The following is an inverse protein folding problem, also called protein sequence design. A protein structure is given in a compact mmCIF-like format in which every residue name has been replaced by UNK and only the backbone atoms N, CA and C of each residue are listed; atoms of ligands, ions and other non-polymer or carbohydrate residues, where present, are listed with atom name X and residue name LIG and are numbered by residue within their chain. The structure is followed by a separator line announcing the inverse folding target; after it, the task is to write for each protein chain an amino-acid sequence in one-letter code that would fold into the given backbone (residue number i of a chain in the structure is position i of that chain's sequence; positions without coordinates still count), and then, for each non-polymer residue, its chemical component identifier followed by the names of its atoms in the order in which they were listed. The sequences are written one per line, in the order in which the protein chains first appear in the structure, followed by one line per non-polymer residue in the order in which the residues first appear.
data_IF_696606579209
#
_entry.id   IF_696606579209
#
_cell.length_a   1.000
_cell.length_b   1.000
_cell.length_c   1.000
_cell.angle_alpha   90.00
_cell.angle_beta   90.00
_cell.angle_gamma   90.00
#
_symmetry.space_group_name_H-M   'P 1'
#
loop_
_entity.id
_entity.type
_entity.pdbx_description
1 polymer ?
#
# COMPACT_ATOMS: atom_id res chain seq x y z
N UNK A 1 -56.77 -26.49 -27.18
CA UNK A 1 -55.90 -25.98 -26.35
C UNK A 1 -54.75 -27.36 -26.33
N UNK A 2 -54.00 -27.02 -26.94
CA UNK A 2 -52.64 -27.41 -27.21
C UNK A 2 -51.60 -27.35 -26.00
N UNK A 3 -50.49 -29.04 -25.63
CA UNK A 3 -50.30 -28.62 -24.04
C UNK A 3 -49.06 -27.70 -24.17
N UNK A 4 -48.21 -26.54 -23.48
CA UNK A 4 -47.55 -26.40 -24.15
C UNK A 4 -46.13 -26.98 -22.29
N UNK A 5 -45.53 -28.18 -22.85
CA UNK A 5 -44.72 -28.56 -21.54
C UNK A 5 -43.60 -27.83 -21.57
N UNK A 6 -43.37 -27.27 -20.55
CA UNK A 6 -41.71 -26.04 -20.18
C UNK A 6 -41.48 -26.62 -18.93
N UNK A 7 -40.58 -27.59 -19.03
CA UNK A 7 -39.61 -28.48 -18.00
C UNK A 7 -38.82 -27.19 -17.50
N UNK A 8 -38.85 -26.16 -16.56
CA UNK A 8 -37.37 -25.57 -16.03
C UNK A 8 -37.03 -26.25 -14.77
N UNK A 9 -36.29 -27.15 -14.90
CA UNK A 9 -35.23 -27.75 -13.92
C UNK A 9 -33.76 -27.01 -14.04
N UNK A 10 -33.44 -26.39 -13.55
CA UNK A 10 -32.69 -25.75 -13.54
C UNK A 10 -31.65 -26.10 -12.22
N UNK A 11 -30.63 -27.34 -11.79
CA UNK A 11 -29.95 -27.73 -10.92
C UNK A 11 -28.78 -26.75 -10.82
N UNK A 12 -28.98 -25.96 -9.70
CA UNK A 12 -27.77 -25.16 -9.69
C UNK A 12 -27.32 -26.69 -8.73
N UNK A 13 -25.99 -27.01 -9.49
CA UNK A 13 -25.16 -27.58 -8.33
C UNK A 13 -24.67 -26.37 -7.60
N UNK A 14 -24.45 -27.20 -6.33
CA UNK A 14 -23.90 -26.82 -5.00
C UNK A 14 -22.52 -27.56 -4.38
N UNK A 15 -21.54 -26.51 -4.53
CA UNK A 15 -20.15 -27.18 -4.40
C UNK A 15 -19.79 -26.19 -2.78
N UNK A 16 -21.00 -27.02 -2.56
CA UNK A 16 -20.01 -27.33 -0.83
C UNK A 16 -20.45 -28.64 -0.44
N UNK A 17 -18.86 -28.62 -0.17
CA UNK A 17 -18.00 -30.35 0.35
C UNK A 17 -18.51 -31.31 -0.25
N UNK A 18 -17.97 -31.90 -0.99
CA UNK A 18 -16.99 -33.27 -1.35
C UNK A 18 -15.77 -33.50 -1.46
N UNK A 19 -15.03 -33.45 -0.76
CA UNK A 19 -13.78 -33.52 -0.86
C UNK A 19 -13.24 -35.03 0.39
N UNK A 20 -13.88 -36.39 0.16
CA UNK A 20 -13.54 -37.57 0.83
C UNK A 20 -13.52 -38.50 -0.24
N UNK A 21 -11.84 -38.93 -0.24
CA UNK A 21 -11.35 -39.88 -0.97
C UNK A 21 -10.65 -39.63 -1.93
N UNK A 22 -9.73 -39.06 -2.31
CA UNK A 22 -8.57 -38.19 -3.16
C UNK A 22 -7.40 -38.48 -2.72
N UNK A 23 -6.52 -39.68 -3.29
CA UNK A 23 -5.22 -39.69 -3.00
C UNK A 23 -4.45 -38.66 -3.14
N UNK A 24 -2.90 -38.34 -2.04
CA UNK A 24 -2.18 -37.08 -1.51
C UNK A 24 -1.67 -36.49 -2.96
N UNK A 25 -1.00 -37.34 -3.95
CA UNK A 25 -0.77 -36.95 -4.99
C UNK A 25 -1.25 -36.18 -6.20
N UNK A 26 -2.62 -36.67 -6.17
CA UNK A 26 -3.31 -36.00 -7.09
C UNK A 26 -3.47 -34.67 -6.42
N UNK A 27 -4.11 -34.49 -5.38
CA UNK A 27 -4.60 -33.38 -4.53
C UNK A 27 -2.88 -32.19 -4.54
N UNK A 28 -1.51 -32.63 -4.87
CA UNK A 28 -0.49 -32.15 -4.82
C UNK A 28 0.09 -31.75 -5.98
N UNK A 29 -0.24 -32.47 -7.22
CA UNK A 29 -0.62 -31.74 -8.82
C UNK A 29 -1.63 -30.79 -9.04
N UNK A 30 -2.65 -31.04 -8.05
CA UNK A 30 -2.99 -29.63 -8.35
C UNK A 30 -3.14 -28.38 -7.87
N UNK A 31 -2.69 -28.43 -6.72
CA UNK A 31 -1.97 -27.16 -5.87
C UNK A 31 -1.15 -26.15 -6.42
N UNK A 32 -0.22 -27.20 -7.50
CA UNK A 32 1.08 -26.33 -8.53
C UNK A 32 0.41 -25.82 -9.70
N UNK A 33 -0.57 -26.58 -9.74
CA UNK A 33 -1.20 -25.93 -11.30
C UNK A 33 -2.13 -24.68 -11.18
N UNK A 34 -2.95 -24.23 -10.35
CA UNK A 34 -3.95 -23.33 -9.79
C UNK A 34 -3.91 -22.30 -8.78
N UNK A 35 -2.95 -21.48 -9.01
CA UNK A 35 -2.70 -19.96 -8.29
C UNK A 35 -2.78 -19.19 -9.20
N UNK A 36 -1.71 -18.94 -9.70
CA UNK A 36 -1.62 -17.91 -11.23
C UNK A 36 -2.30 -17.59 -12.24
N UNK A 37 -2.57 -19.15 -12.60
CA UNK A 37 -3.48 -19.31 -13.97
C UNK A 37 -4.87 -19.53 -13.75
N UNK A 38 -5.43 -19.32 -12.40
CA UNK A 38 -6.51 -19.25 -12.29
C UNK A 38 -7.04 -17.49 -12.78
N UNK A 39 -6.45 -16.00 -11.93
CA UNK A 39 -6.82 -15.27 -11.98
C UNK A 39 -6.40 -14.50 -13.31
N UNK A 40 -5.33 -15.01 -13.95
CA UNK A 40 -4.78 -14.69 -15.13
C UNK A 40 -5.94 -15.01 -16.51
N UNK A 41 -6.44 -16.40 -16.04
CA UNK A 41 -7.39 -17.15 -16.83
C UNK A 41 -8.86 -16.25 -17.30
N UNK A 42 -9.20 -15.76 -16.18
CA UNK A 42 -10.76 -14.87 -16.30
C UNK A 42 -10.07 -14.04 -17.02
N UNK A 43 -8.91 -13.02 -16.88
CA UNK A 43 -8.42 -12.10 -17.27
C UNK A 43 -8.40 -11.50 -18.85
N UNK A 44 -8.18 -12.85 -18.87
CA UNK A 44 -7.69 -12.92 -20.26
C UNK A 44 -8.98 -13.17 -21.93
N UNK A 45 -10.33 -13.37 -21.39
CA UNK A 45 -11.46 -13.78 -22.32
C UNK A 45 -11.65 -12.41 -22.91
N UNK A 46 -11.75 -11.73 -22.10
CA UNK A 46 -12.37 -10.05 -22.20
C UNK A 46 -11.54 -9.27 -22.79
N UNK A 47 -10.38 -8.85 -22.73
CA UNK A 47 -9.46 -7.56 -22.76
C UNK A 47 -8.83 -7.34 -21.46
N UNK A 48 -7.62 -7.32 -21.65
CA UNK A 48 -6.65 -7.25 -20.79
C UNK A 48 -6.91 -6.60 -19.47
N UNK A 49 -6.87 -7.00 -18.63
CA UNK A 49 -7.16 -6.78 -16.90
C UNK A 49 -6.07 -5.81 -16.53
N UNK A 50 -6.46 -4.48 -16.30
CA UNK A 50 -5.11 -3.60 -15.80
C UNK A 50 -4.81 -3.96 -14.47
N UNK A 51 -3.32 -3.68 -14.42
CA UNK A 51 -3.58 -3.94 -12.18
C UNK A 51 -4.16 -2.82 -12.26
N UNK A 52 -4.62 -2.79 -11.37
CA UNK A 52 -5.01 -1.96 -10.22
C UNK A 52 -4.16 -0.73 -9.90
N UNK A 53 -4.34 0.70 -10.40
CA UNK A 53 -3.36 1.43 -10.39
C UNK A 53 -4.24 2.60 -9.21
N UNK A 54 -3.72 3.28 -8.70
CA UNK A 54 -4.38 3.87 -7.55
C UNK A 54 -4.25 5.60 -8.47
N UNK A 55 -5.52 6.07 -8.13
CA UNK A 55 -5.45 7.52 -8.78
C UNK A 55 -4.58 8.22 -8.28
N UNK A 56 -3.66 9.53 -8.80
CA UNK A 56 -2.48 10.34 -8.52
C UNK A 56 -3.17 11.28 -7.15
N UNK A 57 -2.56 10.68 -6.13
CA UNK A 57 -2.30 11.66 -5.13
C UNK A 57 -3.08 10.62 -3.90
N UNK A 58 -3.62 9.55 -4.26
CA UNK A 58 -4.45 8.66 -3.21
C UNK A 58 -3.21 8.11 -2.42
N UNK A 59 -2.06 7.43 -2.64
CA UNK A 59 -1.30 6.85 -2.24
C UNK A 59 -0.30 7.43 -1.25
N UNK A 60 0.04 9.05 -1.81
CA UNK A 60 0.77 10.10 -1.17
C UNK A 60 -0.06 10.68 0.16
N UNK A 61 -1.54 10.65 0.03
CA UNK A 61 -2.22 10.86 1.03
C UNK A 61 -2.29 9.77 1.66
N UNK A 62 -2.23 8.57 1.37
CA UNK A 62 -2.60 7.35 2.60
C UNK A 62 -0.72 7.39 3.35
N UNK A 63 0.45 7.56 2.62
CA UNK A 63 1.50 7.43 3.05
C UNK A 63 1.78 8.86 4.30
N UNK A 64 1.03 10.04 3.87
CA UNK A 64 1.33 11.20 4.80
C UNK A 64 0.25 10.81 5.74
N UNK A 65 -0.71 10.28 6.14
CA UNK A 65 -1.57 9.44 6.99
C UNK A 65 -1.27 8.88 7.94
N UNK A 66 -0.06 7.82 7.50
CA UNK A 66 0.35 6.67 7.97
C UNK A 66 1.91 7.62 8.65
N UNK A 67 2.74 8.19 8.21
CA UNK A 67 3.59 8.77 8.55
C UNK A 67 3.24 9.63 9.62
N UNK A 68 2.19 10.24 9.69
CA UNK A 68 1.26 11.58 10.71
C UNK A 68 1.18 10.47 11.91
N UNK A 69 0.55 9.06 12.11
CA UNK A 69 0.60 8.14 12.90
C UNK A 69 1.36 7.35 13.56
N UNK A 70 2.52 7.27 13.00
CA UNK A 70 4.13 6.60 13.58
C UNK A 70 5.22 7.54 13.82
N UNK A 71 5.83 6.95 14.89
CA UNK A 71 6.77 8.27 15.27
C UNK A 71 8.03 7.60 14.52
N UNK A 72 8.06 6.71 13.37
CA UNK A 72 9.18 6.01 12.27
C UNK A 72 10.14 6.98 12.36
N UNK A 73 11.47 6.60 12.27
CA UNK A 73 12.13 7.99 11.41
C UNK A 73 12.15 7.73 9.99
N UNK A 74 12.00 8.54 9.30
CA UNK A 74 11.93 8.96 7.93
C UNK A 74 13.55 8.76 6.75
N UNK A 75 14.66 8.60 7.68
CA UNK A 75 15.68 7.86 7.39
C UNK A 75 16.27 6.92 8.00
N UNK A 76 17.05 6.42 7.16
CA UNK A 76 17.30 5.38 7.75
C UNK A 76 18.91 5.59 8.88
N UNK A 77 18.78 4.74 10.25
CA UNK A 77 19.61 5.17 11.06
C UNK A 77 21.35 4.93 10.70
N UNK A 78 21.84 3.83 9.45
CA UNK A 78 22.69 3.88 9.02
C UNK A 78 23.66 4.66 9.04
N UNK A 79 23.54 5.33 7.57
CA UNK A 79 23.56 6.61 6.70
C UNK A 79 23.91 8.11 7.26
N UNK A 80 22.38 8.10 8.08
CA UNK A 80 22.69 9.02 9.21
C UNK A 80 23.79 9.30 10.40
N UNK A 81 23.81 8.08 10.59
CA UNK A 81 25.14 7.91 11.51
C UNK A 81 26.31 8.22 11.23
N UNK A 82 26.27 7.62 10.00
CA UNK A 82 28.01 8.07 9.06
C UNK A 82 27.92 9.95 9.27
N UNK A 83 26.69 10.00 8.69
CA UNK A 83 26.66 11.47 8.41
C UNK A 83 27.34 12.42 9.46
N UNK A 84 26.61 12.26 10.80
CA UNK A 84 26.90 12.87 11.93
C UNK A 84 28.36 12.75 12.40
N UNK A 85 28.96 11.27 12.16
CA UNK A 85 30.58 11.50 11.96
C UNK A 85 31.51 11.73 11.00
N UNK A 86 30.94 12.03 9.76
CA UNK A 86 31.35 12.87 9.02
C UNK A 86 31.93 14.35 9.42
N UNK A 87 30.77 14.68 9.64
CA UNK A 87 30.69 15.90 9.93
C UNK A 87 31.81 16.77 11.09
N UNK A 88 31.47 15.49 12.80
CA UNK A 88 31.99 15.68 13.68
C UNK A 88 33.70 15.32 13.57
N UNK A 89 34.02 14.58 13.13
CA UNK A 89 35.27 14.50 12.05
C UNK A 89 36.12 15.36 11.07
N UNK A 90 34.93 16.42 10.62
CA UNK A 90 35.35 17.69 9.95
C UNK A 90 35.97 19.17 10.68
N UNK A 91 35.05 18.60 12.19
CA UNK A 91 35.08 19.87 13.05
C UNK A 91 36.68 19.79 14.17
N UNK A 92 36.73 18.18 14.90
CA UNK A 92 36.90 18.35 16.13
C UNK A 92 37.86 16.92 15.87
N UNK A 93 38.17 15.97 14.49
CA UNK A 93 38.86 15.00 14.60
C UNK A 93 37.64 13.80 14.84
N UNK A 94 38.88 12.34 14.67
CA UNK A 94 38.15 11.40 14.56
C UNK A 94 37.62 10.71 16.06
N UNK A 95 38.17 11.45 17.30
CA UNK A 95 38.66 10.82 18.65
C UNK A 95 36.96 10.65 19.43
N UNK A 96 36.03 11.44 18.77
CA UNK A 96 34.62 11.49 19.48
C UNK A 96 33.71 10.44 19.28
N UNK A 97 33.10 9.62 20.40
CA UNK A 97 32.36 8.76 20.53
C UNK A 97 31.26 9.38 21.06
N UNK A 98 29.98 9.01 20.18
CA UNK A 98 28.63 9.15 20.16
C UNK A 98 27.58 8.30 21.06
N UNK A 99 26.75 8.59 21.86
CA UNK A 99 26.13 8.03 22.39
C UNK A 99 25.24 7.54 21.44
N UNK A 100 24.39 6.62 21.49
CA UNK A 100 23.38 6.21 20.01
C UNK A 100 22.67 6.84 20.79
N UNK A 101 21.37 6.86 21.84
CA UNK A 101 20.55 8.11 22.07
C UNK A 101 20.79 9.57 21.63
N UNK A 102 22.05 10.09 22.00
CA UNK A 102 22.48 11.49 21.43
C UNK A 102 22.09 11.16 19.78
N UNK A 103 22.72 10.72 18.73
CA UNK A 103 22.27 10.52 17.54
C UNK A 103 21.09 10.16 17.23
N UNK A 104 20.55 9.66 18.08
CA UNK A 104 18.59 9.21 17.81
C UNK A 104 18.04 10.67 17.91
N UNK A 105 18.18 11.04 18.63
CA UNK A 105 18.24 12.37 19.28
C UNK A 105 17.75 13.78 18.26
N UNK A 106 19.58 13.73 17.43
CA UNK A 106 19.54 14.27 16.54
C UNK A 106 18.76 14.27 15.61
N UNK A 107 18.52 13.02 15.01
CA UNK A 107 17.66 12.25 13.68
C UNK A 107 16.11 12.84 14.44
N UNK A 108 15.64 12.48 15.20
CA UNK A 108 14.25 12.99 16.03
C UNK A 108 14.27 14.67 15.34
N UNK A 109 14.87 15.09 16.08
CA UNK A 109 15.41 16.84 15.74
C UNK A 109 15.49 17.00 14.40
N UNK A 110 15.92 16.81 13.79
CA UNK A 110 15.95 17.35 11.87
C UNK A 110 14.73 16.32 11.40
N UNK A 111 14.36 15.35 11.47
CA UNK A 111 13.27 15.04 11.25
C UNK A 111 11.93 15.93 11.44
N UNK A 112 11.79 16.55 12.26
CA UNK A 112 10.59 17.53 13.00
C UNK A 112 11.04 18.94 12.48
N UNK A 113 12.33 19.12 12.51
CA UNK A 113 12.88 20.85 12.01
C UNK A 113 11.80 20.61 10.10
N UNK A 114 12.46 19.80 9.47
CA UNK A 114 12.18 19.39 7.70
C UNK A 114 10.63 19.42 7.92
N UNK A 115 9.66 18.75 9.16
CA UNK A 115 8.20 18.22 8.89
C UNK A 115 7.86 19.85 8.85
N UNK A 116 8.02 20.67 10.22
CA UNK A 116 7.94 22.24 9.65
C UNK A 116 8.27 22.87 9.48
N UNK A 117 9.05 22.61 8.13
CA UNK A 117 9.93 23.96 7.39
C UNK A 117 9.02 23.57 6.03
N UNK A 118 8.91 21.81 5.85
CA UNK A 118 7.89 21.98 4.51
C UNK A 118 6.30 22.41 4.77
N UNK A 119 5.38 22.11 6.16
CA UNK A 119 4.72 22.56 6.73
C UNK A 119 4.28 24.06 6.76
N UNK A 120 5.42 24.81 6.38
CA UNK A 120 5.17 25.89 6.69
C UNK A 120 5.87 26.93 5.33
N UNK A 121 6.45 26.00 4.46
CA UNK A 121 6.90 26.11 2.78
C UNK A 121 5.49 25.87 2.37
N UNK A 122 4.53 24.99 2.36
CA UNK A 122 3.84 24.59 1.75
C UNK A 122 2.34 24.58 2.64
N UNK A 123 1.99 25.63 3.01
CA UNK A 123 0.76 25.89 4.09
C UNK A 123 -0.46 25.73 2.91
N UNK A 124 -2.04 24.69 3.53
CA UNK A 124 -2.51 24.37 3.00
C UNK A 124 -3.24 24.83 2.55
N UNK A 125 -3.71 25.47 1.17
CA UNK A 125 -4.15 26.30 -0.25
C UNK A 125 -5.52 25.63 0.40
N UNK A 126 -6.35 26.65 0.51
CA UNK A 126 -7.70 25.80 0.85
C UNK A 126 -8.56 26.24 -0.07
N UNK A 127 -8.61 24.77 -0.80
CA UNK A 127 -9.11 24.50 -2.02
C UNK A 127 -10.43 25.34 -2.49
N UNK A 128 -10.69 25.98 -3.51
CA UNK A 128 -11.37 26.77 -3.75
C UNK A 128 -12.69 26.24 -4.04
N UNK A 129 -13.37 26.70 -2.81
CA UNK A 129 -14.98 25.98 -2.43
C UNK A 129 -15.98 26.42 -3.81
N UNK A 130 -15.73 25.59 -4.84
CA UNK A 130 -17.06 25.89 -6.27
C UNK A 130 -18.43 25.86 -5.47
N UNK A 131 -18.41 27.74 -4.77
CA UNK A 131 -19.85 27.51 -4.55
C UNK A 131 -20.83 28.21 -5.86
N UNK A 132 -21.01 27.24 -6.73
CA UNK A 132 -21.76 27.59 -7.68
C UNK A 132 -22.90 26.09 -8.80
N UNK A 133 -23.56 25.68 -8.08
CA UNK A 133 -24.15 25.24 -8.53
C UNK A 133 -25.81 24.62 -7.85
N UNK A 134 -26.26 25.57 -7.55
CA UNK A 134 -27.52 25.99 -6.57
C UNK A 134 -28.02 27.00 -7.03
N UNK A 135 -28.04 27.57 -7.80
CA UNK A 135 -29.24 28.81 -8.40
C UNK A 135 -29.77 28.64 -9.69
N UNK A 136 -29.92 27.49 -9.72
CA UNK A 136 -31.70 26.84 -10.76
C UNK A 136 -32.75 26.39 -9.95
N UNK A 137 -33.58 27.68 -9.33
CA UNK A 137 -34.86 27.07 -9.13
C UNK A 137 -35.87 28.17 -9.26
#
# INVERSE_FOLDING_TARGET
YEKRSVSKETARKSTYGKLRGLNATILAKKQVLNTSRRTVRIASRIGVIKHHRYRPGTVTLQEARRYQKSTELLIRKPPFQKLVREIAAAFWGHEFRFQAVAVEALQLHVKNTNTAKFILTYPFLPAQQNDNLTRFN
#
